data_IF_613114934786
#
_entry.id   IF_613114934786
#
_cell.length_a   1.000
_cell.length_b   1.000
_cell.length_c   1.000
_cell.angle_alpha   90.00
_cell.angle_beta   90.00
_cell.angle_gamma   90.00
#
_symmetry.space_group_name_H-M   'P 1'
#
loop_
_entity.id
_entity.type
_entity.pdbx_description
1 polymer ?
#
# COMPACT_ATOMS: atom_id res chain seq x y z
N UNK A 1 11.41 11.89 -4.18
CA UNK A 1 10.59 12.45 -4.87
C UNK A 1 11.22 13.26 -5.74
N UNK A 2 10.92 13.56 -7.21
CA UNK A 2 11.68 14.46 -8.06
C UNK A 2 11.51 15.61 -7.77
N UNK A 3 12.91 16.20 -7.15
CA UNK A 3 12.91 18.08 -7.21
C UNK A 3 12.69 19.12 -8.40
N UNK A 4 12.62 18.56 -9.54
CA UNK A 4 12.04 19.23 -10.72
C UNK A 4 10.97 19.49 -10.92
N UNK A 5 9.82 18.15 -10.63
CA UNK A 5 8.25 18.19 -10.35
C UNK A 5 7.77 19.00 -9.30
N UNK A 6 8.38 19.33 -7.83
CA UNK A 6 7.73 20.15 -7.19
C UNK A 6 8.35 21.11 -7.24
N UNK A 7 9.39 21.93 -8.32
CA UNK A 7 9.65 23.38 -8.72
C UNK A 7 8.94 23.80 -9.70
N UNK A 8 8.11 22.94 -10.78
CA UNK A 8 7.15 22.79 -11.42
C UNK A 8 5.72 23.09 -11.22
N UNK A 9 5.46 22.27 -9.88
CA UNK A 9 4.52 22.58 -9.08
C UNK A 9 4.42 23.80 -8.46
N UNK A 10 5.14 24.13 -7.96
CA UNK A 10 5.57 25.73 -7.49
C UNK A 10 5.36 26.14 -8.07
N UNK A 11 6.11 26.88 -9.31
CA UNK A 11 5.54 27.48 -10.41
C UNK A 11 4.24 27.69 -10.84
N UNK A 12 3.46 26.78 -10.61
CA UNK A 12 2.12 26.74 -10.90
C UNK A 12 0.81 26.91 -10.04
N UNK A 13 1.54 27.29 -8.49
CA UNK A 13 1.02 27.31 -7.43
C UNK A 13 0.20 26.43 -7.14
N UNK A 14 0.47 24.94 -7.73
CA UNK A 14 -0.02 23.34 -7.38
C UNK A 14 0.33 22.80 -6.56
N UNK A 15 0.83 22.96 -5.47
CA UNK A 15 1.61 22.56 -4.39
C UNK A 15 0.70 21.13 -4.21
N UNK A 16 -0.45 21.02 -3.90
CA UNK A 16 -1.56 20.29 -3.62
C UNK A 16 -1.04 19.24 -4.63
N UNK A 17 -0.88 18.85 -5.52
CA UNK A 17 -0.78 17.83 -6.67
C UNK A 17 0.43 17.07 -6.14
N UNK A 18 1.31 17.50 -5.07
CA UNK A 18 2.29 16.68 -4.88
C UNK A 18 1.99 15.97 -3.96
N UNK A 19 1.05 16.08 -3.21
CA UNK A 19 0.25 14.91 -2.24
C UNK A 19 -0.91 14.13 -3.05
N UNK A 20 -1.57 14.78 -4.31
CA UNK A 20 -2.43 13.73 -5.19
C UNK A 20 -1.89 13.15 -5.97
N UNK A 21 -0.66 13.62 -6.75
CA UNK A 21 0.05 13.14 -7.74
C UNK A 21 1.37 12.67 -7.58
N UNK A 22 1.77 11.91 -6.68
CA UNK A 22 3.40 11.79 -6.40
C UNK A 22 4.39 11.43 -7.55
N UNK A 23 4.75 11.60 -8.36
CA UNK A 23 5.82 11.44 -9.60
C UNK A 23 7.26 10.89 -8.92
N UNK A 24 7.27 9.73 -8.79
CA UNK A 24 7.91 8.78 -8.05
C UNK A 24 8.90 7.94 -8.89
N UNK A 25 9.98 7.38 -8.33
CA UNK A 25 10.97 6.58 -9.38
C UNK A 25 11.23 4.98 -8.94
N UNK A 26 9.66 4.91 -8.57
CA UNK A 26 9.31 3.48 -7.56
C UNK A 26 9.17 2.91 -9.08
N UNK A 27 8.73 1.49 -8.30
CA UNK A 27 8.58 0.13 -9.88
C UNK A 27 6.63 0.94 -10.36
N UNK A 28 5.92 1.05 -9.11
CA UNK A 28 4.96 1.71 -9.82
C UNK A 28 4.26 3.40 -9.68
N UNK A 29 3.65 3.90 -10.36
CA UNK A 29 3.32 5.36 -10.40
C UNK A 29 2.01 5.34 -10.12
N UNK A 30 1.37 6.37 -9.53
CA UNK A 30 -0.16 6.40 -9.09
C UNK A 30 -1.13 6.42 -10.39
N UNK A 31 -2.11 5.98 -10.27
CA UNK A 31 -3.19 5.70 -11.31
C UNK A 31 -4.36 6.63 -10.49
N UNK A 32 -4.66 5.70 -9.66
CA UNK A 32 -6.16 6.68 -8.97
C UNK A 32 -5.96 6.42 -7.79
N UNK A 33 -6.45 7.62 -6.83
CA UNK A 33 -6.59 7.70 -5.61
C UNK A 33 -7.92 8.27 -4.89
N UNK A 34 -8.93 7.49 -4.33
CA UNK A 34 -9.75 7.25 -3.34
C UNK A 34 -9.60 7.51 -2.37
N UNK A 35 -9.96 9.04 -1.81
CA UNK A 35 -9.42 8.94 -0.74
C UNK A 35 -10.54 8.28 0.84
N UNK A 36 -9.63 7.39 1.43
CA UNK A 36 -10.48 6.58 2.34
C UNK A 36 -11.60 5.32 1.95
N UNK A 37 -10.89 4.87 0.68
CA UNK A 37 -11.33 3.71 -0.06
C UNK A 37 -9.92 3.03 -0.73
N UNK A 38 -9.06 3.46 -1.27
CA UNK A 38 -8.06 2.50 -2.27
C UNK A 38 -7.37 3.48 -2.93
N UNK A 39 -5.97 3.10 -3.04
CA UNK A 39 -5.15 3.65 -3.96
C UNK A 39 -4.71 2.26 -5.35
N UNK A 40 -4.99 2.94 -6.11
CA UNK A 40 -4.80 2.44 -7.22
C UNK A 40 -3.13 3.06 -8.03
N UNK A 41 -1.87 1.62 -8.43
CA UNK A 41 -0.91 1.65 -8.55
C UNK A 41 -0.65 0.89 -9.74
N UNK A 42 -0.14 1.59 -10.58
CA UNK A 42 0.42 1.00 -12.54
C UNK A 42 1.74 1.20 -12.27
N UNK A 43 1.78 0.05 -12.93
CA UNK A 43 3.18 -0.37 -13.15
C UNK A 43 4.56 0.79 -14.16
N UNK A 44 5.35 1.01 -13.20
CA UNK A 44 6.16 1.90 -14.00
C UNK A 44 6.85 1.28 -15.16
N UNK A 45 6.69 1.42 -16.82
CA UNK A 45 7.14 0.87 -17.85
C UNK A 45 8.88 1.05 -17.61
N UNK A 46 9.42 2.72 -17.45
CA UNK A 46 10.52 3.14 -17.46
C UNK A 46 11.62 3.07 -15.99
N UNK A 47 10.93 1.96 -14.96
CA UNK A 47 11.67 1.76 -14.25
C UNK A 47 12.67 1.03 -14.13
N UNK A 48 14.12 1.97 -13.62
CA UNK A 48 15.70 1.80 -13.55
C UNK A 48 16.13 0.51 -13.13
N UNK A 49 15.27 -0.15 -11.99
CA UNK A 49 16.05 -1.67 -11.88
C UNK A 49 15.17 -2.80 -12.58
N UNK A 50 14.57 -2.49 -13.58
CA UNK A 50 14.12 -3.43 -14.48
C UNK A 50 12.12 -3.43 -14.41
N UNK A 51 11.49 -4.31 -15.64
CA UNK A 51 9.69 -4.16 -15.53
C UNK A 51 9.32 -4.86 -14.19
N UNK A 52 8.23 -4.33 -12.97
CA UNK A 52 8.27 -5.05 -12.67
C UNK A 52 6.86 -6.27 -12.94
N UNK A 53 6.77 -7.44 -12.26
CA UNK A 53 5.60 -8.15 -12.59
C UNK A 53 4.63 -8.29 -12.86
N UNK A 54 4.04 -7.26 -11.87
CA UNK A 54 2.64 -7.43 -11.15
C UNK A 54 2.51 -6.05 -12.10
N UNK A 55 1.20 -6.01 -13.43
CA UNK A 55 0.80 -5.06 -14.06
C UNK A 55 0.47 -3.78 -13.13
N UNK A 56 -0.57 -4.30 -12.24
CA UNK A 56 -1.44 -3.28 -11.15
C UNK A 56 -1.08 -3.92 -9.76
N UNK A 57 -1.23 -2.59 -8.83
CA UNK A 57 -1.36 -3.05 -7.34
C UNK A 57 -2.43 -2.48 -6.99
N UNK A 58 -3.21 -2.88 -6.04
CA UNK A 58 -4.21 -1.83 -5.43
C UNK A 58 -4.16 -2.34 -3.49
N UNK A 59 -4.22 -0.84 -2.90
CA UNK A 59 -4.01 -0.88 -2.03
C UNK A 59 -5.38 -0.69 -1.07
N UNK A 60 -6.20 -1.79 -0.14
CA UNK A 60 -7.63 -1.13 0.03
C UNK A 60 -7.37 -0.52 1.60
N UNK A 61 -7.85 0.46 1.56
CA UNK A 61 -7.58 1.60 2.70
C UNK A 61 -9.19 1.47 3.10
N UNK A 62 -10.60 1.11 2.83
CA UNK A 62 -11.73 1.29 3.14
C UNK A 62 -12.01 -0.15 4.00
N UNK A 63 -11.39 -1.02 4.04
CA UNK A 63 -11.70 -2.52 4.75
C UNK A 63 -11.31 -2.02 6.38
N UNK A 64 -11.90 -2.46 7.01
CA UNK A 64 -11.50 -2.23 8.76
C UNK A 64 -11.61 -3.80 9.23
N UNK A 65 -11.28 -4.07 10.36
CA UNK A 65 -11.20 -4.72 10.97
C UNK A 65 -10.95 -6.60 11.08
N UNK A 66 -12.24 -7.19 10.89
CA UNK A 66 -12.89 -8.30 10.32
C UNK A 66 -12.81 -8.39 8.21
N UNK A 67 -13.39 -7.53 8.02
CA UNK A 67 -13.58 -7.31 6.56
C UNK A 67 -12.29 -7.49 6.00
N UNK A 68 -10.91 -7.01 6.47
CA UNK A 68 -9.67 -7.40 5.56
C UNK A 68 -9.67 -9.08 5.78
N UNK A 69 -9.51 -9.61 6.81
CA UNK A 69 -9.52 -11.11 6.71
C UNK A 69 -10.50 -11.75 5.99
N UNK A 70 -11.53 -11.54 6.31
CA UNK A 70 -12.56 -12.33 5.05
C UNK A 70 -11.87 -12.07 3.53
N UNK A 71 -11.89 -10.77 2.92
CA UNK A 71 -11.48 -10.21 1.81
C UNK A 71 -9.69 -11.44 1.81
N UNK A 72 -9.02 -11.93 2.97
CA UNK A 72 -7.85 -12.86 2.40
C UNK A 72 -8.70 -13.57 2.04
N UNK A 73 -9.60 -14.50 3.11
CA UNK A 73 -9.64 -15.99 3.10
C UNK A 73 -10.91 -16.08 1.53
N UNK A 74 -11.69 -15.23 1.58
CA UNK A 74 -11.89 -15.73 -0.10
C UNK A 74 -11.34 -15.46 -1.12
N UNK A 75 -9.99 -15.08 -0.98
CA UNK A 75 -8.91 -14.24 -2.53
C UNK A 75 -9.19 -13.32 -3.26
N UNK A 76 -10.11 -12.42 -2.68
CA UNK A 76 -10.01 -10.88 -2.89
C UNK A 76 -9.34 -10.01 -2.92
N UNK A 77 -7.85 -10.21 -1.74
CA UNK A 77 -6.87 -10.18 -1.54
C UNK A 77 -5.88 -11.22 -1.44
N UNK A 78 -4.91 -10.28 -1.85
CA UNK A 78 -3.29 -11.39 -2.18
C UNK A 78 -2.85 -11.34 -0.41
N UNK A 79 -2.52 -10.40 -0.12
CA UNK A 79 -1.72 -9.78 1.00
C UNK A 79 -2.53 -8.81 2.05
N UNK A 80 -2.63 -9.73 3.17
CA UNK A 80 -3.15 -8.97 4.61
C UNK A 80 -2.04 -8.12 5.55
N UNK A 81 -1.86 -7.10 5.55
CA UNK A 81 -0.37 -6.39 6.18
C UNK A 81 -1.28 -6.10 8.24
N UNK A 82 -0.14 -6.17 8.96
CA UNK A 82 -1.04 -6.32 10.57
C UNK A 82 -2.42 -6.86 10.60
N UNK A 83 -2.49 -7.87 10.62
CA UNK A 83 -2.77 -8.99 11.39
C UNK A 83 -3.89 -8.74 12.73
N UNK A 84 -4.89 -8.49 13.34
CA UNK A 84 -5.18 -8.12 14.85
C UNK A 84 -4.61 -9.88 15.23
N UNK A 85 -4.15 -9.79 16.68
CA UNK A 85 -3.31 -10.63 17.24
C UNK A 85 -4.49 -11.84 17.76
N UNK A 86 -5.62 -11.72 17.61
CA UNK A 86 -7.28 -12.34 18.03
C UNK A 86 -6.88 -13.28 16.54
N UNK A 87 -6.54 -13.00 15.41
CA UNK A 87 -6.88 -13.34 14.07
C UNK A 87 -5.41 -14.13 13.71
N UNK A 88 -4.44 -14.35 14.72
CA UNK A 88 -3.18 -15.22 14.04
C UNK A 88 -3.18 -16.62 14.04
N UNK A 89 -4.35 -17.22 15.14
CA UNK A 89 -4.14 -18.98 14.90
C UNK A 89 -4.92 -19.27 13.49
N UNK A 90 -6.24 -18.51 13.14
CA UNK A 90 -6.87 -18.88 12.12
C UNK A 90 -6.07 -18.43 10.80
N UNK A 91 -5.28 -17.53 10.70
CA UNK A 91 -4.13 -17.39 9.71
C UNK A 91 -3.02 -18.30 9.83
N UNK A 92 -2.68 -18.87 10.69
CA UNK A 92 -1.69 -20.44 10.90
C UNK A 92 -2.33 -21.28 10.51
N UNK A 93 -3.55 -21.32 10.79
CA UNK A 93 -4.28 -22.82 10.50
C UNK A 93 -4.65 -23.08 9.28
N UNK A 94 -4.66 -21.91 8.43
CA UNK A 94 -5.21 -22.12 7.11
C UNK A 94 -3.84 -22.78 6.28
N UNK A 95 -3.94 -23.43 5.97
CA UNK A 95 -2.55 -24.59 5.23
C UNK A 95 -2.43 -23.29 3.98
N UNK A 96 -3.05 -22.38 3.17
CA UNK A 96 -3.21 -21.91 1.71
C UNK A 96 -2.52 -20.51 2.30
N UNK A 97 -2.12 -20.06 2.77
CA UNK A 97 -1.89 -18.83 3.98
C UNK A 97 -0.17 -19.07 4.16
N UNK A 98 0.61 -18.40 3.91
CA UNK A 98 2.33 -18.22 4.35
C UNK A 98 1.89 -17.09 5.69
N UNK A 99 1.79 -16.96 6.98
CA UNK A 99 2.27 -15.83 7.99
C UNK A 99 3.71 -15.67 7.83
N UNK A 100 4.13 -14.35 7.80
CA UNK A 100 5.36 -14.00 8.11
C UNK A 100 5.59 -13.30 9.01
N UNK A 101 6.08 -13.86 10.12
CA UNK A 101 6.39 -13.04 11.32
C UNK A 101 7.53 -12.35 11.52
N UNK A 102 7.98 -10.97 11.63
CA UNK A 102 9.09 -10.32 11.89
C UNK A 102 9.03 -9.06 13.11
N UNK A 103 9.71 -9.31 14.03
CA UNK A 103 10.13 -8.23 15.01
C UNK A 103 9.81 -7.01 14.57
N UNK A 104 8.53 -6.12 14.90
CA UNK A 104 9.16 -4.42 14.39
C UNK A 104 9.87 -3.71 14.98
N UNK A 105 10.06 -2.93 13.95
CA UNK A 105 10.61 -1.63 14.40
C UNK A 105 10.28 -0.62 14.32
N UNK A 106 9.11 -0.95 15.49
CA UNK A 106 8.13 0.40 16.01
C UNK A 106 7.95 0.22 17.50
N UNK A 107 7.76 1.20 18.17
CA UNK A 107 7.83 1.13 19.62
C UNK A 107 6.23 1.37 19.46
N UNK A 108 5.98 0.99 20.54
CA UNK A 108 3.99 2.06 20.98
C UNK A 108 3.81 1.92 22.67
N UNK A 109 4.09 3.04 22.87
CA UNK A 109 4.28 3.73 24.25
C UNK A 109 2.64 4.52 24.52
N UNK A 110 2.08 3.67 26.11
CA UNK A 110 0.75 4.52 26.42
C UNK A 110 1.29 5.11 27.81
N UNK A 111 1.34 6.60 27.44
CA UNK A 111 1.35 7.92 28.66
C UNK A 111 0.40 7.80 29.31
N UNK A 112 1.09 8.17 30.75
CA UNK A 112 -0.12 8.12 31.80
C UNK A 112 -0.67 9.24 32.09
#
# INVERSE_FOLDING_TARGET
MSAEYAAKLAQSDRQEMIDRQPVGTGPFQLAEYRSGQYIRLQRHPAYWRGKPLMPQVVVDLGSGGTGRLSKLLTGECDVLAWPAASQLSILRDDPRLRLTLRPGMNIAWAGV
#
